data_IF_143331777764
#
_entry.id   IF_143331777764
#
_cell.length_a   1.000
_cell.length_b   1.000
_cell.length_c   1.000
_cell.angle_alpha   90.00
_cell.angle_beta   90.00
_cell.angle_gamma   90.00
#
_symmetry.space_group_name_H-M   'P 1'
#
loop_
_entity.id
_entity.type
_entity.pdbx_description
1 polymer ?
#
# COMPACT_ATOMS: atom_id res chain seq x y z
N UNK A 1 -61.94 -2.78 -1.95
CA UNK A 1 -60.95 -1.90 -1.23
C UNK A 1 -61.37 -1.63 -0.02
N UNK A 2 -59.92 -1.99 0.78
CA UNK A 2 -59.45 -1.86 2.15
C UNK A 2 -58.17 -1.99 2.18
N UNK A 3 -57.38 -1.25 2.52
CA UNK A 3 -55.87 -1.31 2.80
C UNK A 3 -55.80 -2.18 4.64
N UNK A 4 -55.37 -2.96 5.05
CA UNK A 4 -55.22 -3.14 6.31
C UNK A 4 -53.58 -2.00 7.05
N UNK A 5 -53.76 -1.42 7.58
CA UNK A 5 -53.15 -0.89 8.05
C UNK A 5 -51.23 -0.49 8.44
N UNK A 6 -50.88 0.53 8.76
CA UNK A 6 -49.32 0.92 8.49
C UNK A 6 -48.91 0.57 10.05
N UNK A 7 -49.22 0.29 11.03
CA UNK A 7 -48.99 0.52 12.48
C UNK A 7 -48.06 -0.42 13.16
N UNK A 8 -47.96 -1.83 12.73
CA UNK A 8 -47.57 -2.85 13.39
C UNK A 8 -45.66 -3.10 13.54
N UNK A 9 -45.28 -2.58 12.70
CA UNK A 9 -43.56 -1.99 12.65
C UNK A 9 -42.69 -1.32 13.48
N UNK A 10 -43.36 -1.20 14.63
CA UNK A 10 -42.45 -0.03 15.33
C UNK A 10 -42.14 -0.97 16.84
N UNK A 11 -42.35 -2.32 16.92
CA UNK A 11 -42.25 -2.61 18.11
C UNK A 11 -41.02 -3.88 18.24
N UNK A 12 -40.00 -3.99 17.45
CA UNK A 12 -39.04 -5.04 17.46
C UNK A 12 -37.51 -4.61 16.80
N UNK A 13 -37.65 -3.22 17.44
CA UNK A 13 -36.33 -2.31 16.91
C UNK A 13 -35.84 -1.84 18.55
N UNK A 14 -36.18 -2.80 19.96
CA UNK A 14 -35.73 -2.36 20.76
C UNK A 14 -34.53 -3.55 21.84
N UNK A 15 -33.95 -4.73 21.42
CA UNK A 15 -33.89 -5.94 22.12
C UNK A 15 -32.59 -6.20 21.36
N UNK A 16 -31.75 -5.47 20.43
CA UNK A 16 -30.28 -5.63 19.98
C UNK A 16 -29.08 -4.99 20.49
N UNK A 17 -29.13 -3.46 21.26
CA UNK A 17 -28.61 -2.90 21.63
C UNK A 17 -27.32 -2.77 23.05
N UNK A 18 -27.90 -4.18 23.75
CA UNK A 18 -27.01 -4.57 24.62
C UNK A 18 -26.28 -6.12 25.04
N UNK A 19 -24.83 -5.92 23.88
CA UNK A 19 -23.90 -7.15 23.91
C UNK A 19 -23.16 -6.86 22.72
N UNK A 20 -22.11 -5.99 23.16
CA UNK A 20 -20.98 -6.09 22.99
C UNK A 20 -20.17 -4.91 23.24
N UNK A 21 -19.61 -5.01 24.30
CA UNK A 21 -18.59 -4.57 25.71
C UNK A 21 -16.96 -4.68 24.59
N UNK A 22 -16.50 -4.08 24.65
CA UNK A 22 -14.95 -3.78 24.42
C UNK A 22 -14.60 -3.84 22.67
N UNK A 23 -14.15 -3.13 22.21
CA UNK A 23 -13.47 -3.05 21.27
C UNK A 23 -12.65 -1.78 21.06
N UNK A 24 -11.69 -1.78 21.20
CA UNK A 24 -10.42 -0.97 20.82
C UNK A 24 -9.61 0.24 20.88
N UNK A 25 -9.43 0.19 22.34
CA UNK A 25 -8.28 0.81 23.10
C UNK A 25 -6.57 0.72 22.48
N UNK A 26 -7.03 -0.35 21.13
CA UNK A 26 -5.49 -0.55 20.35
C UNK A 26 -5.64 0.01 19.42
N UNK A 27 -6.05 0.49 18.75
CA UNK A 27 -5.77 1.43 17.68
C UNK A 27 -5.21 2.36 17.90
N UNK A 28 -4.93 2.77 18.95
CA UNK A 28 -3.39 4.16 19.20
C UNK A 28 -2.30 3.94 19.60
N UNK A 29 -2.25 2.72 19.80
CA UNK A 29 -0.63 2.21 20.42
C UNK A 29 0.16 2.07 19.28
N UNK A 30 -0.41 2.17 17.73
CA UNK A 30 0.21 1.75 16.61
C UNK A 30 1.45 2.93 15.90
N UNK A 31 0.94 4.02 16.34
CA UNK A 31 1.79 5.45 15.83
C UNK A 31 3.21 5.94 16.57
N UNK A 32 3.20 4.65 17.33
CA UNK A 32 4.66 5.25 18.61
C UNK A 32 5.52 4.35 18.25
N UNK A 33 5.43 3.29 17.17
CA UNK A 33 6.92 2.70 16.97
C UNK A 33 7.88 3.79 16.03
N UNK A 34 8.38 4.20 16.28
CA UNK A 34 9.75 5.36 16.31
C UNK A 34 9.71 4.82 14.48
N UNK A 35 9.82 5.90 14.26
CA UNK A 35 10.25 5.60 12.27
C UNK A 35 11.50 5.32 12.80
N UNK A 36 12.13 4.36 12.29
CA UNK A 36 13.43 3.54 12.30
C UNK A 36 13.91 4.52 10.70
N UNK A 37 14.53 5.00 10.52
CA UNK A 37 15.35 5.50 9.95
C UNK A 37 15.92 4.60 8.78
N UNK A 38 15.51 4.09 7.87
CA UNK A 38 16.20 3.12 7.19
C UNK A 38 17.48 3.69 5.60
N UNK A 39 18.34 3.79 5.85
CA UNK A 39 19.45 3.78 5.05
C UNK A 39 19.52 3.39 4.21
N UNK A 40 19.62 3.26 2.99
CA UNK A 40 19.15 2.74 1.91
C UNK A 40 20.62 2.92 0.43
N UNK A 41 20.78 2.10 0.07
CA UNK A 41 21.91 2.05 -0.63
C UNK A 41 21.77 1.07 -1.79
N UNK A 42 22.61 1.59 -3.26
CA UNK A 42 22.36 1.05 -4.45
C UNK A 42 23.41 -0.07 -4.52
N UNK A 43 22.81 -1.32 -4.79
CA UNK A 43 24.24 -2.22 -5.15
C UNK A 43 24.54 -2.07 -6.66
N UNK A 44 22.96 -2.47 -7.58
CA UNK A 44 22.97 -2.19 -8.66
C UNK A 44 21.41 -1.45 -9.01
N UNK A 45 21.83 -0.35 -10.08
CA UNK A 45 20.85 0.13 -10.75
C UNK A 45 20.41 -0.12 -12.07
N UNK A 46 19.08 0.40 -12.55
CA UNK A 46 18.55 -0.35 -13.37
C UNK A 46 18.22 1.25 -14.06
N UNK A 47 18.39 1.76 -15.14
CA UNK A 47 17.69 2.73 -16.42
C UNK A 47 16.67 2.50 -17.15
N UNK A 48 16.06 1.34 -16.78
CA UNK A 48 14.43 0.72 -17.05
C UNK A 48 13.81 0.68 -15.51
N UNK A 49 12.19 1.06 -16.26
CA UNK A 49 10.98 0.23 -15.20
C UNK A 49 10.18 -0.38 -16.12
N UNK A 50 9.49 -1.61 -15.24
CA UNK A 50 8.30 -1.81 -16.00
C UNK A 50 7.02 -1.34 -15.17
N UNK A 51 6.14 -1.11 -16.08
CA UNK A 51 4.81 -0.81 -15.83
C UNK A 51 4.05 -1.97 -15.48
N UNK A 52 3.63 -1.34 -13.56
CA UNK A 52 2.79 -2.79 -12.71
C UNK A 52 1.40 -2.95 -13.61
N UNK A 53 1.25 -1.92 -14.43
CA UNK A 53 -0.11 -1.87 -14.97
C UNK A 53 -0.51 -3.20 -16.01
N UNK A 54 0.59 -2.96 -17.06
CA UNK A 54 0.43 -3.57 -18.15
C UNK A 54 2.12 -4.20 -18.71
N UNK A 55 2.88 -4.13 -17.78
CA UNK A 55 4.37 -5.15 -18.28
C UNK A 55 4.80 -4.31 -18.96
N UNK A 56 4.95 -3.02 -19.56
CA UNK A 56 5.94 -2.54 -20.41
C UNK A 56 7.04 -2.14 -20.11
N UNK A 57 8.06 -1.91 -20.76
CA UNK A 57 8.81 -0.83 -19.97
C UNK A 57 9.34 0.31 -20.59
N UNK A 58 9.89 1.38 -19.60
CA UNK A 58 10.00 2.42 -19.90
C UNK A 58 11.07 3.29 -19.56
N UNK A 59 11.61 4.33 -19.60
CA UNK A 59 12.88 4.89 -18.60
C UNK A 59 12.88 5.16 -17.46
N UNK A 60 13.74 4.84 -16.49
CA UNK A 60 13.30 5.09 -15.21
C UNK A 60 12.93 5.92 -14.43
N UNK A 61 12.55 7.67 -15.24
CA UNK A 61 12.08 8.34 -14.69
C UNK A 61 11.23 9.26 -14.89
N UNK A 62 10.13 7.55 -16.27
CA UNK A 62 9.03 8.07 -16.92
C UNK A 62 7.37 7.94 -15.74
N UNK A 63 7.06 9.09 -15.53
CA UNK A 63 5.45 9.78 -14.94
C UNK A 63 4.35 8.66 -15.66
N UNK A 64 4.62 8.53 -17.04
CA UNK A 64 3.55 7.77 -17.42
C UNK A 64 4.00 6.68 -18.25
N UNK A 65 3.51 5.57 -18.72
CA UNK A 65 3.72 4.94 -19.43
C UNK A 65 3.35 4.61 -21.03
N UNK A 66 4.51 4.65 -21.36
CA UNK A 66 4.83 4.95 -23.19
C UNK A 66 3.35 3.81 -23.58
N UNK A 67 3.31 2.83 -23.50
CA UNK A 67 2.91 1.85 -23.46
C UNK A 67 1.16 1.89 -23.44
N UNK A 68 0.63 1.91 -22.10
CA UNK A 68 -1.12 2.20 -21.73
C UNK A 68 -0.70 3.85 -21.45
N UNK A 69 -0.21 4.85 -21.18
CA UNK A 69 -0.57 6.20 -21.17
C UNK A 69 -1.22 6.14 -19.65
N UNK A 70 -0.71 4.75 -18.48
CA UNK A 70 -1.36 4.78 -17.20
C UNK A 70 0.09 5.09 -16.28
N UNK A 71 -0.15 5.68 -14.93
CA UNK A 71 1.07 5.69 -14.16
C UNK A 71 1.99 4.62 -13.93
N UNK A 72 3.28 4.49 -14.51
CA UNK A 72 3.58 2.62 -14.01
C UNK A 72 3.20 2.00 -12.64
N UNK A 73 3.23 2.82 -11.73
CA UNK A 73 2.87 2.47 -10.56
C UNK A 73 2.32 3.13 -9.91
N UNK A 74 1.47 3.01 -8.62
CA UNK A 74 1.06 3.64 -7.66
C UNK A 74 2.10 3.92 -6.48
N UNK A 75 1.96 5.64 -6.01
CA UNK A 75 2.37 6.38 -5.05
C UNK A 75 1.70 5.82 -3.80
N UNK A 76 2.75 5.82 -2.79
CA UNK A 76 2.27 5.50 -1.48
C UNK A 76 3.02 5.95 -0.52
N UNK A 77 2.82 5.56 0.95
CA UNK A 77 3.59 6.08 1.77
C UNK A 77 5.15 5.54 2.23
N UNK A 78 6.01 5.54 2.88
CA UNK A 78 6.81 4.83 3.36
C UNK A 78 8.29 4.95 2.49
N UNK A 79 8.97 4.21 2.91
CA UNK A 79 10.58 4.51 1.88
C UNK A 79 10.30 4.06 0.71
N UNK A 80 11.66 4.48 -0.42
CA UNK A 80 10.76 4.74 -1.45
C UNK A 80 12.19 4.31 -2.24
N UNK A 81 12.31 3.60 -3.71
CA UNK A 81 13.26 2.82 -4.28
C UNK A 81 14.14 4.38 -4.56
N UNK A 82 15.62 4.44 -4.35
CA UNK A 82 16.51 5.38 -4.86
C UNK A 82 16.86 5.57 -6.08
N UNK A 83 16.20 4.93 -6.92
CA UNK A 83 16.56 4.96 -8.55
C UNK A 83 15.68 5.21 -9.14
N UNK A 84 14.45 4.24 -9.31
CA UNK A 84 12.67 4.64 -9.72
C UNK A 84 12.03 5.17 -9.16
N UNK A 85 12.21 6.07 -7.88
CA UNK A 85 11.29 6.24 -6.88
C UNK A 85 10.11 5.61 -6.30
N UNK A 86 9.75 4.57 -7.06
CA UNK A 86 8.57 3.13 -6.68
C UNK A 86 8.51 3.42 -5.46
N UNK A 87 7.55 2.88 -4.22
CA UNK A 87 7.52 2.40 -3.17
C UNK A 87 8.02 1.03 -3.36
N UNK A 88 8.79 1.19 -1.48
CA UNK A 88 9.18 -0.18 -1.38
C UNK A 88 8.30 -1.34 -1.08
N UNK A 89 7.49 -0.68 -0.44
CA UNK A 89 6.11 -1.75 -0.84
C UNK A 89 5.95 -3.15 -1.90
N UNK A 90 6.55 -2.31 -2.90
CA UNK A 90 6.85 -3.51 -4.14
C UNK A 90 7.89 -4.01 -4.28
N UNK A 91 9.17 -4.21 -3.05
CA UNK A 91 10.22 -4.58 -3.18
C UNK A 91 9.95 -6.42 -2.82
N UNK A 92 11.00 -6.88 -3.10
CA UNK A 92 10.85 -8.69 -2.66
C UNK A 92 12.13 -8.55 -1.62
N UNK A 93 12.29 -8.96 -0.46
CA UNK A 93 13.36 -9.36 0.27
C UNK A 93 14.30 -10.46 -0.24
N UNK A 94 15.54 -10.30 -0.56
CA UNK A 94 15.96 -11.31 -0.66
C UNK A 94 17.12 -11.84 0.38
N UNK A 95 17.58 -10.91 1.54
CA UNK A 95 17.74 -11.56 2.43
C UNK A 95 17.72 -10.64 3.54
N UNK A 96 18.16 -10.86 5.11
CA UNK A 96 18.01 -9.78 6.20
C UNK A 96 17.76 -8.24 5.18
N UNK A 97 19.14 -8.60 4.20
CA UNK A 97 19.80 -6.65 4.26
C UNK A 97 19.69 -6.60 2.84
N UNK A 98 19.03 -7.35 2.01
CA UNK A 98 19.26 -7.09 0.69
C UNK A 98 17.93 -6.82 0.07
N UNK A 99 17.06 -5.80 -0.79
CA UNK A 99 16.26 -5.94 -1.58
C UNK A 99 16.32 -6.15 -2.76
N UNK A 100 15.43 -6.72 -3.65
CA UNK A 100 15.08 -6.05 -4.99
C UNK A 100 13.83 -5.46 -5.50
N UNK A 101 14.25 -4.16 -5.73
CA UNK A 101 13.10 -3.60 -6.10
C UNK A 101 11.68 -4.01 -7.69
N UNK A 102 10.94 -4.37 -7.04
CA UNK A 102 9.82 -4.91 -7.83
C UNK A 102 9.28 -4.03 -9.03
N UNK A 103 10.20 -2.92 -9.27
CA UNK A 103 9.51 -1.62 -10.40
C UNK A 103 10.58 -1.83 -11.28
N UNK A 104 12.10 -1.37 -10.96
CA UNK A 104 13.09 -1.12 -12.10
C UNK A 104 13.88 -2.61 -11.49
N UNK A 105 13.40 -3.30 -10.55
CA UNK A 105 14.55 -4.70 -10.40
C UNK A 105 16.22 -4.36 -9.82
N UNK A 106 16.45 -2.57 -9.76
CA UNK A 106 17.49 -2.74 -8.84
C UNK A 106 17.86 -2.96 -7.68
N UNK A 107 18.85 -3.49 -7.19
CA UNK A 107 19.55 -4.14 -6.28
C UNK A 107 20.02 -3.33 -4.94
N UNK A 108 19.50 -3.86 -4.11
CA UNK A 108 19.53 -2.37 -2.82
C UNK A 108 19.82 -2.76 -1.45
N UNK A 109 19.96 -2.35 -0.65
CA UNK A 109 21.07 -2.78 0.55
C UNK A 109 20.66 -1.89 1.92
N UNK A 110 19.83 -2.05 2.60
CA UNK A 110 19.41 -1.82 3.75
C UNK A 110 21.22 -1.55 4.81
N UNK A 111 20.95 -0.28 4.87
CA UNK A 111 22.27 -0.28 6.07
C UNK A 111 21.65 0.52 7.63
N UNK A 112 21.77 -0.27 8.77
CA UNK A 112 21.22 -0.10 10.03
C UNK A 112 22.54 0.44 10.74
#
# INVERSE_FOLDING_TARGET
>A
MLTPHYEDYADSIQQEETRSSEVDEGYQRSRETGRRRLTIEVISGSDDLVCRVCGGLNPVDARVCRTCGKKPYLEGPGARCPVCRAPLVYATRLDEDRLLCGVCFSELQIIR
#
